data_IF_914259713181
#
_entry.id   IF_914259713181
#
_cell.length_a   1.000
_cell.length_b   1.000
_cell.length_c   1.000
_cell.angle_alpha   90.00
_cell.angle_beta   90.00
_cell.angle_gamma   90.00
#
_symmetry.space_group_name_H-M   'P 1'
#
loop_
_entity.id
_entity.type
_entity.pdbx_description
1 polymer ?
#
# COMPACT_ATOMS: atom_id res chain seq x y z
N UNK A 1 -10.19 9.44 19.76
CA UNK A 1 -9.51 8.69 19.68
C UNK A 1 -8.04 9.26 18.99
N UNK A 2 -6.66 9.10 19.54
CA UNK A 2 -5.06 9.69 18.94
C UNK A 2 -5.13 8.44 17.44
N UNK A 3 -5.99 8.95 16.63
CA UNK A 3 -5.35 8.01 15.46
C UNK A 3 -3.65 7.51 15.18
N UNK A 4 -3.47 9.35 14.99
CA UNK A 4 -1.83 9.50 14.73
C UNK A 4 -0.94 8.71 16.19
N UNK A 5 -1.21 8.29 17.01
CA UNK A 5 -0.71 7.60 18.32
C UNK A 5 -0.16 5.93 17.66
N UNK A 6 -0.88 5.65 16.47
CA UNK A 6 -0.89 4.22 16.54
C UNK A 6 -0.94 3.88 14.72
N UNK A 7 -1.48 4.73 14.37
CA UNK A 7 -2.04 4.52 12.66
C UNK A 7 -1.02 5.41 11.80
N UNK A 8 -0.29 5.05 11.13
CA UNK A 8 0.27 6.04 9.77
C UNK A 8 -0.83 6.55 8.98
N UNK A 9 -1.10 7.49 8.51
CA UNK A 9 -1.85 7.63 6.88
C UNK A 9 -0.65 7.09 5.21
N UNK A 10 -1.46 7.04 4.76
CA UNK A 10 -0.65 6.03 3.55
C UNK A 10 0.50 7.16 3.03
N UNK A 11 0.10 8.52 3.49
CA UNK A 11 1.04 9.06 2.32
C UNK A 11 2.97 9.27 3.44
N UNK A 12 2.31 9.02 5.21
CA UNK A 12 3.48 8.82 5.57
C UNK A 12 4.22 7.71 6.08
N UNK A 13 3.05 6.77 5.39
CA UNK A 13 3.87 5.31 5.41
C UNK A 13 4.50 5.17 4.29
N UNK A 14 4.39 6.05 2.75
CA UNK A 14 5.26 6.01 2.08
C UNK A 14 6.32 7.01 1.43
N UNK A 15 6.19 7.97 2.83
CA UNK A 15 7.85 8.55 3.19
C UNK A 15 8.30 7.82 4.07
N UNK A 16 8.18 6.71 5.09
CA UNK A 16 8.70 5.81 5.91
C UNK A 16 9.60 5.39 5.13
N UNK A 17 9.05 4.50 3.90
CA UNK A 17 9.42 4.06 3.01
C UNK A 17 10.67 4.11 1.98
N UNK A 18 10.27 5.29 1.85
CA UNK A 18 11.40 6.13 1.42
C UNK A 18 12.42 6.56 2.52
N UNK A 19 12.24 6.80 3.56
CA UNK A 19 13.29 7.35 4.61
C UNK A 19 14.16 5.79 4.93
N UNK A 20 13.52 5.16 4.94
CA UNK A 20 13.89 3.48 5.29
C UNK A 20 15.10 3.19 3.87
N UNK A 21 15.24 3.88 3.00
CA UNK A 21 15.82 3.50 1.59
C UNK A 21 14.98 2.08 1.10
N UNK A 22 13.78 1.72 1.47
CA UNK A 22 13.17 0.71 0.95
C UNK A 22 13.24 0.73 -0.64
N UNK A 23 13.87 0.00 -1.54
CA UNK A 23 13.45 -1.02 -2.76
C UNK A 23 12.79 -0.75 -3.53
N UNK A 24 11.86 -1.62 -2.60
CA UNK A 24 9.97 -1.95 -3.06
C UNK A 24 9.17 -1.94 -1.70
N UNK A 25 7.60 -1.21 -2.00
CA UNK A 25 7.20 -1.07 -0.64
C UNK A 25 5.90 -1.88 -0.91
N UNK A 26 5.56 -2.97 0.24
CA UNK A 26 3.74 -3.33 0.00
C UNK A 26 3.00 -2.54 1.25
N UNK A 27 1.50 -2.31 0.70
CA UNK A 27 1.16 -1.76 1.45
C UNK A 27 0.44 -2.85 2.33
N UNK A 28 -0.07 -2.51 3.51
CA UNK A 28 -1.09 -4.06 4.33
C UNK A 28 -1.85 -3.15 4.93
N UNK A 29 -2.62 -3.98 5.77
CA UNK A 29 -3.51 -3.53 7.10
C UNK A 29 -5.25 -2.96 5.63
N UNK A 30 -4.97 -3.32 4.82
CA UNK A 30 -6.29 -2.32 3.64
C UNK A 30 -6.81 -3.79 3.39
N UNK A 31 -8.13 -3.79 2.49
CA UNK A 31 -8.59 -4.62 2.12
C UNK A 31 -9.75 -6.00 2.37
N UNK A 32 -9.17 -5.73 4.05
CA UNK A 32 -9.92 -7.35 4.83
C UNK A 32 -10.84 -7.12 6.01
N UNK A 33 -10.85 -5.65 6.39
CA UNK A 33 -11.88 -5.27 7.66
C UNK A 33 -12.14 -4.16 7.39
N UNK A 34 -13.65 -3.87 7.65
CA UNK A 34 -13.78 -2.71 7.74
C UNK A 34 -13.23 -1.71 9.16
N UNK A 35 -12.79 -1.20 9.33
CA UNK A 35 -12.32 -0.45 10.64
C UNK A 35 -12.01 0.69 10.70
N UNK A 36 -12.62 1.59 9.46
CA UNK A 36 -12.30 2.83 9.40
C UNK A 36 -13.62 3.44 8.29
N UNK A 37 -13.81 5.00 8.58
CA UNK A 37 -14.99 5.35 7.69
C UNK A 37 -14.90 5.48 5.98
N UNK A 38 -13.39 5.65 5.61
CA UNK A 38 -13.56 5.59 3.93
C UNK A 38 -13.80 4.61 3.75
N UNK A 39 -13.06 4.73 2.35
CA UNK A 39 -13.70 3.74 1.19
C UNK A 39 -12.38 2.42 1.50
N UNK A 40 -13.08 1.28 1.22
CA UNK A 40 -12.07 0.27 1.55
C UNK A 40 -10.36 0.05 0.70
N UNK A 41 -10.95 0.86 -0.29
CA UNK A 41 -9.48 1.02 -1.37
C UNK A 41 -9.00 2.42 -1.02
N UNK A 42 -9.52 3.53 -0.65
CA UNK A 42 -8.94 5.05 -0.23
C UNK A 42 -7.12 4.59 0.13
N UNK A 43 -7.12 4.01 0.78
CA UNK A 43 -5.89 3.67 1.37
C UNK A 43 -4.66 3.04 0.68
N UNK A 44 -5.40 2.25 -0.37
CA UNK A 44 -4.07 1.69 -1.67
C UNK A 44 -4.14 2.64 -2.61
N UNK A 45 -4.71 3.27 -2.82
CA UNK A 45 -5.08 3.91 -4.18
C UNK A 45 -4.14 5.39 -3.45
N UNK A 46 -4.34 5.72 -2.48
CA UNK A 46 -3.61 7.20 -1.98
C UNK A 46 -1.80 6.69 -1.27
N UNK A 47 -1.85 5.55 -0.86
CA UNK A 47 -0.78 5.14 -0.93
C UNK A 47 0.52 5.22 -2.23
N UNK A 48 -0.09 4.18 -3.65
CA UNK A 48 0.14 4.01 -4.43
C UNK A 48 0.44 5.35 -5.36
N UNK A 49 -0.35 6.69 -5.16
CA UNK A 49 0.01 7.41 -5.43
C UNK A 49 1.20 8.76 -4.89
N UNK A 50 1.18 8.39 -3.63
CA UNK A 50 2.15 8.79 -2.96
C UNK A 50 3.71 8.31 -2.78
N UNK A 51 3.52 7.04 -3.53
CA UNK A 51 5.16 5.94 -3.63
C UNK A 51 5.44 6.95 -4.68
N UNK A 52 4.69 6.73 -6.06
CA UNK A 52 5.03 7.15 -7.07
C UNK A 52 5.86 8.58 -7.32
N UNK A 53 5.00 9.53 -6.35
CA UNK A 53 5.94 10.56 -6.79
C UNK A 53 7.16 10.60 -5.74
N UNK A 54 7.46 9.82 -4.82
CA UNK A 54 8.58 9.30 -4.06
C UNK A 54 9.29 8.46 -4.93
N UNK A 55 9.11 8.26 -6.00
CA UNK A 55 10.17 7.21 -7.03
C UNK A 55 10.28 5.95 -6.13
N UNK A 56 9.06 5.18 -5.38
CA UNK A 56 9.64 4.21 -4.43
C UNK A 56 8.07 3.25 -5.42
N UNK A 57 9.01 2.21 -5.72
CA UNK A 57 8.28 1.42 -6.68
C UNK A 57 7.39 0.71 -5.81
N UNK A 58 6.05 0.08 -5.93
CA UNK A 58 5.35 -0.72 -4.78
C UNK A 58 5.10 -1.86 -5.47
N UNK A 59 4.44 -2.80 -4.49
CA UNK A 59 3.91 -4.42 -5.01
C UNK A 59 2.77 -4.59 -4.15
N UNK A 60 1.73 -5.08 -5.29
CA UNK A 60 0.50 -5.30 -4.73
C UNK A 60 -0.26 -6.75 -5.19
N UNK A 61 0.30 -7.52 -4.37
CA UNK A 61 0.07 -9.05 -4.81
C UNK A 61 -1.75 -8.76 -4.01
N UNK A 62 -1.80 -9.84 -4.81
CA UNK A 62 -3.70 -10.15 -4.29
C UNK A 62 -3.60 -10.63 -3.22
N UNK A 63 -4.70 -10.90 -2.35
CA UNK A 63 -4.97 -11.97 -1.13
C UNK A 63 -4.64 -13.10 -1.08
N UNK A 64 -3.51 -13.31 -0.23
CA UNK A 64 -3.11 -14.93 -0.78
C UNK A 64 -2.03 -15.04 -1.83
N UNK A 65 -1.61 -14.33 -2.24
CA UNK A 65 -0.73 -14.66 -3.78
C UNK A 65 0.54 -14.89 -2.73
N UNK A 66 1.11 -16.02 -3.53
CA UNK A 66 2.99 -15.92 -3.36
C UNK A 66 3.82 -14.97 -3.73
N UNK A 67 4.76 -14.00 -3.39
CA UNK A 67 5.16 -13.18 -3.83
C UNK A 67 6.73 -13.72 -3.71
N UNK A 68 7.42 -13.93 -4.98
CA UNK A 68 8.72 -14.00 -5.19
C UNK A 68 9.83 -12.82 -5.41
N UNK A 69 10.37 -12.60 -4.81
CA UNK A 69 11.33 -11.47 -4.73
C UNK A 69 11.99 -11.06 -5.51
N UNK A 70 12.70 -12.21 -6.68
CA UNK A 70 13.08 -11.63 -7.96
C UNK A 70 12.23 -12.07 -8.85
N UNK A 71 10.91 -11.71 -9.01
CA UNK A 71 10.36 -11.32 -10.03
C UNK A 71 8.97 -10.18 -9.31
N UNK A 72 9.50 -9.43 -8.52
CA UNK A 72 8.79 -8.61 -8.50
C UNK A 72 7.55 -7.31 -8.85
N UNK A 73 8.21 -7.52 -10.34
CA UNK A 73 7.63 -6.58 -11.24
C UNK A 73 5.94 -6.95 -11.85
N UNK A 74 5.98 -8.65 -11.54
CA UNK A 74 4.68 -9.70 -11.93
C UNK A 74 3.77 -8.54 -10.81
N UNK A 75 4.26 -7.90 -9.80
CA UNK A 75 3.03 -7.73 -8.72
C UNK A 75 3.09 -6.14 -8.44
N UNK A 76 2.37 -5.57 -9.67
CA UNK A 76 2.38 -4.17 -9.66
C UNK A 76 0.80 -4.11 -10.23
N UNK A 77 -0.15 -4.84 -10.82
CA UNK A 77 -1.52 -4.69 -11.08
C UNK A 77 -2.74 -4.12 -9.70
N UNK A 78 -3.31 -2.92 -10.30
CA UNK A 78 -3.53 -2.23 -9.47
C UNK A 78 -5.62 -2.98 -9.46
N UNK A 79 -5.25 -4.17 -9.10
CA UNK A 79 -6.28 -5.52 -8.97
C UNK A 79 -7.63 -4.91 -8.43
N UNK A 80 -7.38 -4.14 -7.13
CA UNK A 80 -8.76 -3.41 -6.61
C UNK A 80 -9.58 -2.71 -7.22
N UNK A 81 -9.03 -1.94 -8.25
CA UNK A 81 -10.07 -1.55 -9.34
C UNK A 81 -10.15 -2.04 -10.06
N UNK A 82 -10.60 -3.33 -10.21
CA UNK A 82 -11.41 -4.10 -11.30
C UNK A 82 -12.34 -5.11 -10.22
N UNK A 83 -12.31 -4.86 -8.57
CA UNK A 83 -13.45 -5.41 -7.90
C UNK A 83 -14.51 -4.14 -7.40
N UNK A 84 -15.89 -4.62 -7.58
CA UNK A 84 -17.08 -4.08 -7.12
C UNK A 84 -17.09 -4.30 -6.15
#
# INVERSE_FOLDING_TARGET
MKWHSSHMFPEEAAETAKILGAKKAMPIHWGAFVLSDHGWDDSVERFVKASEKLDTEVITPKIGETVYLDKYLNYQEKWWQDIE
#
